data_IF_183954962819
#
_entry.id   IF_183954962819
#
_cell.length_a   1.000
_cell.length_b   1.000
_cell.length_c   1.000
_cell.angle_alpha   90.00
_cell.angle_beta   90.00
_cell.angle_gamma   90.00
#
_symmetry.space_group_name_H-M   'P 1'
#
loop_
_entity.id
_entity.type
_entity.pdbx_description
1 polymer ?
#
# COMPACT_ATOMS: atom_id res chain seq x y z
N UNK A 1 -2.42 12.58 -3.41
CA UNK A 1 -1.47 11.69 -4.31
C UNK A 1 -2.00 10.68 -5.48
N UNK A 2 -1.54 10.19 -5.93
CA UNK A 2 -2.64 9.72 -7.15
C UNK A 2 -2.07 7.93 -7.06
N UNK A 3 -3.35 7.47 -7.14
CA UNK A 3 -3.80 5.92 -6.76
C UNK A 3 -4.63 5.45 -7.51
N UNK A 4 -4.15 4.36 -7.92
CA UNK A 4 -5.65 3.63 -8.93
C UNK A 4 -6.18 4.51 -10.24
N UNK A 5 -5.39 5.34 -10.76
CA UNK A 5 -5.88 6.45 -11.50
C UNK A 5 -7.21 5.63 -12.53
N UNK A 6 -6.75 4.97 -12.94
CA UNK A 6 -7.56 3.95 -14.17
C UNK A 6 -8.60 3.81 -13.32
N UNK A 7 -8.84 3.02 -11.79
CA UNK A 7 -10.12 2.67 -11.61
C UNK A 7 -10.75 4.12 -11.07
N UNK A 8 -10.23 4.90 -10.76
CA UNK A 8 -10.81 6.14 -10.56
C UNK A 8 -11.23 6.60 -11.29
N UNK A 9 -11.06 6.84 -12.81
CA UNK A 9 -11.83 7.02 -13.73
C UNK A 9 -13.22 6.22 -14.31
N UNK A 10 -13.11 5.15 -13.73
CA UNK A 10 -14.55 4.65 -14.57
C UNK A 10 -15.45 4.09 -13.34
N UNK A 11 -15.25 4.42 -12.03
CA UNK A 11 -15.89 4.73 -10.84
C UNK A 11 -17.10 5.52 -10.79
N UNK A 12 -18.52 5.97 -11.20
CA UNK A 12 -18.90 6.92 -11.51
C UNK A 12 -20.50 7.17 -10.47
N UNK A 13 -20.65 6.10 -9.93
CA UNK A 13 -21.93 5.94 -9.13
C UNK A 13 -21.92 6.18 -7.49
N UNK A 14 -21.13 7.43 -6.84
CA UNK A 14 -21.22 6.99 -5.65
C UNK A 14 -22.60 6.62 -4.48
N UNK A 15 -21.94 5.84 -3.52
CA UNK A 15 -23.04 5.47 -2.87
C UNK A 15 -23.62 6.47 -1.24
N UNK A 16 -22.45 6.85 -1.32
CA UNK A 16 -22.12 8.19 -0.08
C UNK A 16 -20.98 8.66 -0.66
N UNK A 17 -21.01 9.85 0.19
CA UNK A 17 -19.94 11.31 -0.28
C UNK A 17 -19.85 11.70 0.77
N UNK A 18 -18.15 11.50 1.08
CA UNK A 18 -17.92 12.18 2.63
C UNK A 18 -16.62 13.47 1.98
N UNK A 19 -16.93 14.43 3.45
CA UNK A 19 -15.77 15.53 2.73
C UNK A 19 -15.13 15.78 3.97
N UNK A 20 -13.75 15.19 4.10
CA UNK A 20 -13.05 15.34 4.81
C UNK A 20 -11.94 15.90 4.81
N UNK A 21 -11.55 17.06 5.24
CA UNK A 21 -10.16 17.82 5.25
C UNK A 21 -10.25 18.18 4.04
N UNK A 22 -11.47 19.21 3.64
CA UNK A 22 -11.44 19.62 2.42
C UNK A 22 -11.41 18.37 1.03
N UNK A 23 -11.31 17.68 1.04
CA UNK A 23 -10.79 16.45 0.05
C UNK A 23 -12.63 15.68 -0.06
N UNK A 24 -12.80 15.45 -0.94
CA UNK A 24 -14.24 14.48 -1.44
C UNK A 24 -13.78 12.99 -1.61
N UNK A 25 -14.07 12.38 -0.52
CA UNK A 25 -14.08 10.93 -0.75
C UNK A 25 -15.28 10.49 -1.21
N UNK A 26 -15.54 9.34 -2.32
CA UNK A 26 -16.60 9.03 -2.62
C UNK A 26 -16.75 7.47 -2.20
N UNK A 27 -17.52 7.05 -1.97
CA UNK A 27 -18.06 5.21 -1.39
C UNK A 27 -18.39 4.82 -2.97
N UNK A 28 -17.73 3.46 -3.53
CA UNK A 28 -18.79 2.91 -4.35
C UNK A 28 -18.84 1.53 -4.08
N UNK A 29 -19.58 0.44 -4.27
CA UNK A 29 -19.56 -0.84 -4.14
C UNK A 29 -18.80 -1.54 -5.41
N UNK A 30 -18.16 -1.99 -4.71
CA UNK A 30 -17.19 -3.49 -5.57
C UNK A 30 -17.91 -4.19 -6.57
N UNK A 31 -18.92 -4.29 -5.77
CA UNK A 31 -20.36 -5.50 -6.40
C UNK A 31 -20.84 -5.03 -7.74
N UNK A 32 -20.80 -3.94 -7.77
CA UNK A 32 -21.20 -3.59 -9.11
C UNK A 32 -20.53 -3.22 -10.22
N UNK A 33 -19.14 -3.52 -10.13
CA UNK A 33 -18.03 -3.25 -10.89
C UNK A 33 -17.43 -4.52 -11.52
N UNK A 34 -16.35 -4.35 -12.55
CA UNK A 34 -15.73 -5.75 -12.47
C UNK A 34 -14.66 -6.05 -12.25
N UNK A 35 -14.46 -5.25 -10.85
CA UNK A 35 -13.45 -5.22 -9.94
C UNK A 35 -13.45 -6.07 -9.00
N UNK A 36 -14.36 -6.80 -8.37
CA UNK A 36 -14.71 -7.91 -7.54
C UNK A 36 -14.33 -8.85 -7.04
N UNK A 37 -14.15 -9.88 -8.96
CA UNK A 37 -13.66 -10.51 -8.92
C UNK A 37 -12.00 -10.52 -8.97
N UNK A 38 -11.31 -9.23 -9.18
CA UNK A 38 -10.21 -9.03 -9.11
C UNK A 38 -9.21 -9.06 -7.58
N UNK A 39 -10.45 -8.14 -6.65
CA UNK A 39 -9.60 -7.91 -5.59
C UNK A 39 -10.45 -8.40 -4.48
N UNK A 40 -12.08 -9.15 -4.51
CA UNK A 40 -12.02 -9.72 -3.56
C UNK A 40 -12.22 -11.09 -3.22
N UNK A 41 -11.62 -11.75 -4.55
CA UNK A 41 -10.89 -12.73 -4.74
C UNK A 41 -9.56 -13.51 -4.30
N UNK A 42 -8.69 -12.12 -3.73
CA UNK A 42 -7.40 -12.03 -3.64
C UNK A 42 -7.38 -11.85 -2.16
N UNK A 43 -8.63 -11.30 -0.95
CA UNK A 43 -9.08 -10.72 0.08
C UNK A 43 -8.83 -9.51 0.31
N UNK A 44 -8.85 -8.98 -0.91
CA UNK A 44 -8.99 -6.75 -0.85
C UNK A 44 -10.34 -6.60 -1.14
N UNK A 45 -10.88 -6.62 0.61
CA UNK A 45 -12.39 -5.89 -0.18
C UNK A 45 -12.69 -4.37 0.38
N UNK A 46 -11.34 -3.84 0.29
CA UNK A 46 -10.99 -2.10 0.30
C UNK A 46 -10.23 -1.64 -0.33
N UNK A 47 -10.55 -1.10 -1.77
CA UNK A 47 -9.80 -0.73 -2.81
C UNK A 47 -9.77 1.47 -2.60
N UNK A 48 -8.74 2.00 -2.07
CA UNK A 48 -8.49 3.28 -2.44
C UNK A 48 -7.97 3.75 -3.73
N UNK A 49 -8.77 4.66 -4.53
CA UNK A 49 -8.11 5.31 -5.53
C UNK A 49 -7.88 6.76 -5.98
N UNK A 50 -7.34 7.32 -6.27
CA UNK A 50 -7.02 8.88 -6.12
C UNK A 50 -6.35 9.23 -7.44
N UNK A 51 -7.22 10.52 -8.48
CA UNK A 51 -6.34 11.18 -8.78
C UNK A 51 -5.94 12.20 -8.76
N UNK A 52 -5.01 12.19 -7.78
CA UNK A 52 -4.20 13.44 -7.01
C UNK A 52 -5.11 14.96 -6.00
N UNK A 53 -6.40 14.57 -6.31
CA UNK A 53 -7.27 15.98 -5.72
C UNK A 53 -8.57 15.48 -5.12
N UNK A 54 -8.80 14.29 -5.50
CA UNK A 54 -10.38 13.64 -5.12
C UNK A 54 -9.70 12.03 -4.59
N UNK A 55 -10.64 11.41 -3.58
CA UNK A 55 -10.69 10.08 -3.62
C UNK A 55 -11.77 9.15 -3.22
N UNK A 56 -11.62 7.89 -4.34
CA UNK A 56 -12.84 6.95 -4.14
C UNK A 56 -12.43 5.87 -3.56
N UNK A 57 -13.11 5.32 -2.58
CA UNK A 57 -13.22 3.76 -1.90
C UNK A 57 -14.23 3.18 -2.49
N UNK A 58 -13.69 1.74 -2.92
CA UNK A 58 -14.11 0.76 -3.41
C UNK A 58 -14.47 -0.20 -2.88
N UNK A 59 -15.59 -0.63 -2.14
CA UNK A 59 -15.79 -1.30 -0.71
C UNK A 59 -16.95 -2.90 -1.21
N UNK A 60 -16.34 -3.95 -1.14
CA UNK A 60 -17.72 -5.17 -1.22
C UNK A 60 -18.89 -4.61 -0.07
N UNK A 61 -19.85 -5.20 -0.79
CA UNK A 61 -20.87 -4.39 -0.48
C UNK A 61 -21.75 -5.29 0.78
N UNK A 62 -21.34 -6.07 1.37
CA UNK A 62 -21.28 -7.00 2.69
C UNK A 62 -20.45 -6.58 3.60
N UNK A 63 -19.32 -6.30 3.29
CA UNK A 63 -18.09 -6.42 4.17
C UNK A 63 -18.62 -4.09 4.37
N UNK A 64 -18.44 -3.19 3.68
CA UNK A 64 -19.40 -2.59 4.25
C UNK A 64 -20.29 -2.20 5.09
N UNK A 65 -21.47 -2.58 5.02
CA UNK A 65 -22.53 -3.25 5.90
C UNK A 65 -22.31 -3.29 7.11
N UNK A 66 -21.36 -4.68 7.35
CA UNK A 66 -20.49 -5.35 8.73
C UNK A 66 -19.75 -4.29 9.30
N UNK A 67 -18.82 -3.54 8.42
CA UNK A 67 -18.12 -3.11 9.05
C UNK A 67 -18.26 -1.33 9.05
N UNK A 68 -19.00 -1.01 8.67
CA UNK A 68 -19.37 0.41 8.68
C UNK A 68 -19.26 1.66 9.50
N UNK A 69 -18.98 1.16 10.67
CA UNK A 69 -18.32 2.52 11.69
C UNK A 69 -16.31 2.52 11.20
N UNK A 70 -15.47 1.11 10.50
CA UNK A 70 -14.35 1.50 10.33
C UNK A 70 -14.35 2.11 8.56
N UNK A 71 -15.64 2.43 8.09
CA UNK A 71 -15.52 3.77 7.39
C UNK A 71 -15.85 5.18 7.30
N UNK A 72 -16.43 4.89 8.86
CA UNK A 72 -17.31 6.29 9.13
C UNK A 72 -16.35 7.56 8.70
N UNK A 73 -16.74 8.93 8.11
CA UNK A 73 -15.73 9.92 8.03
C UNK A 73 -14.87 10.09 8.77
N UNK A 74 -15.14 9.93 9.91
CA UNK A 74 -13.74 11.09 10.81
C UNK A 74 -12.59 9.27 11.13
N UNK A 75 -13.16 7.92 10.37
CA UNK A 75 -12.31 6.92 10.42
C UNK A 75 -11.25 7.35 9.09
N UNK A 76 -11.85 7.37 7.86
CA UNK A 76 -11.55 7.38 6.86
C UNK A 76 -10.37 8.58 6.70
N UNK A 77 -10.70 9.92 8.05
CA UNK A 77 -9.86 10.88 7.67
C UNK A 77 -8.48 10.39 8.12
N UNK A 78 -8.33 9.14 9.47
CA UNK A 78 -7.14 8.55 9.79
C UNK A 78 -6.69 7.99 8.58
N UNK A 79 -7.47 7.08 7.82
CA UNK A 79 -6.99 6.11 7.06
C UNK A 79 -6.38 7.38 5.72
N UNK A 80 -6.92 8.53 4.87
CA UNK A 80 -6.36 9.15 4.11
C UNK A 80 -5.04 10.11 4.64
N UNK A 81 -4.98 10.16 5.57
CA UNK A 81 -3.46 10.71 7.06
C UNK A 81 -2.31 10.10 6.70
N UNK A 82 -2.90 8.26 6.81
CA UNK A 82 -2.03 7.31 6.84
C UNK A 82 -1.51 7.32 5.05
N UNK A 83 -2.32 7.57 4.29
CA UNK A 83 -1.53 7.28 2.95
C UNK A 83 -0.86 8.26 2.23
N UNK A 84 -1.18 9.77 2.92
CA UNK A 84 -0.13 10.86 2.55
C UNK A 84 0.74 10.60 3.58
N UNK A 85 0.83 10.33 4.19
CA UNK A 85 2.38 10.25 5.03
C UNK A 85 3.04 9.24 4.58
N UNK A 86 2.60 7.90 4.32
CA UNK A 86 3.12 6.70 3.22
C UNK A 86 3.80 7.04 2.18
N UNK A 87 2.44 8.41 1.27
CA UNK A 87 3.83 8.78 0.41
C UNK A 87 4.49 9.73 0.16
N UNK A 88 4.64 10.22 1.67
CA UNK A 88 5.66 11.61 1.83
C UNK A 88 6.89 10.99 2.40
N UNK A 89 6.42 9.95 2.74
CA UNK A 89 8.23 8.75 3.54
C UNK A 89 8.64 8.08 1.89
N UNK A 90 8.14 7.48 0.81
CA UNK A 90 8.15 7.04 0.12
C UNK A 90 8.52 8.13 -0.84
N UNK A 91 8.10 9.33 -0.98
CA UNK A 91 8.55 10.49 -1.74
C UNK A 91 10.10 11.00 -1.14
N UNK A 92 10.17 11.15 0.08
CA UNK A 92 11.27 11.45 0.79
C UNK A 92 12.32 10.88 0.89
N UNK A 93 12.22 8.99 0.51
CA UNK A 93 13.33 8.17 0.40
C UNK A 93 13.89 8.33 -1.01
N UNK A 94 12.65 7.93 -1.82
CA UNK A 94 13.34 8.37 -3.53
C UNK A 94 14.23 9.40 -3.66
N UNK A 95 14.25 10.62 -2.91
CA UNK A 95 14.78 11.89 -3.01
C UNK A 95 16.24 11.79 -2.29
N UNK A 96 16.24 11.29 -0.93
CA UNK A 96 17.37 10.88 -0.44
C UNK A 96 18.41 9.53 -0.67
N UNK A 97 17.92 9.07 -1.53
CA UNK A 97 18.45 7.52 -1.22
C UNK A 97 18.79 7.05 -2.79
N UNK A 98 17.29 6.86 -3.56
CA UNK A 98 17.09 6.41 -5.17
C UNK A 98 17.95 7.34 -5.80
N UNK A 99 17.70 8.85 -5.84
CA UNK A 99 17.89 9.84 -6.38
C UNK A 99 19.29 10.01 -6.57
N UNK A 100 20.04 10.59 -5.34
CA UNK A 100 21.96 10.06 -5.48
C UNK A 100 22.75 9.02 -6.02
N UNK A 101 22.20 7.78 -5.55
CA UNK A 101 22.44 6.44 -5.89
C UNK A 101 22.49 6.61 -7.94
N UNK A 102 21.42 7.10 -8.14
CA UNK A 102 21.50 7.00 -10.01
C UNK A 102 22.17 7.71 -10.29
N UNK A 103 22.43 9.02 -9.71
CA UNK A 103 23.07 10.16 -10.21
C UNK A 103 24.54 9.70 -10.01
N UNK A 104 25.04 8.79 -8.87
CA UNK A 104 26.55 8.48 -8.48
C UNK A 104 27.06 7.21 -9.34
N UNK A 105 25.93 6.62 -10.05
CA UNK A 105 26.08 5.09 -10.95
C UNK A 105 26.24 6.02 -12.42
N UNK A 106 25.27 7.37 -12.88
CA UNK A 106 25.21 8.01 -13.78
C UNK A 106 27.01 8.80 -14.01
N UNK A 107 27.39 8.74 -12.80
CA UNK A 107 28.19 9.91 -13.02
C UNK A 107 29.66 8.75 -12.79
N UNK A 108 30.22 7.35 -12.73
CA UNK A 108 31.02 6.26 -12.76
C UNK A 108 30.59 6.29 -14.01
N UNK A 109 29.77 5.78 -14.43
CA UNK A 109 29.61 5.35 -16.01
C UNK A 109 30.28 6.54 -17.02
N UNK A 110 29.70 8.15 -17.00
CA UNK A 110 30.18 8.95 -17.38
C UNK A 110 31.83 8.75 -17.22
N UNK A 111 32.27 8.74 -16.08
CA UNK A 111 33.93 8.98 -16.25
C UNK A 111 34.32 7.39 -17.34
N UNK A 112 33.93 6.41 -16.87
CA UNK A 112 34.53 5.39 -17.75
C UNK A 112 34.09 5.57 -19.43
N UNK A 113 33.35 7.03 -19.46
CA UNK A 113 32.75 7.12 -21.18
C UNK A 113 34.25 8.10 -21.48
N UNK A 114 34.18 9.00 -20.18
CA UNK A 114 35.04 10.56 -20.84
C UNK A 114 36.95 10.05 -20.65
N UNK A 115 37.12 9.05 -19.61
CA UNK A 115 38.47 9.25 -19.34
C UNK A 115 39.37 7.78 -20.19
N UNK A 116 40.27 7.92 -21.24
CA UNK A 116 40.43 6.50 -21.46
C UNK A 116 41.23 5.87 -21.43
N UNK A 117 42.34 6.50 -20.25
CA UNK A 117 43.14 6.11 -19.28
C UNK A 117 41.94 4.70 -18.09
N UNK A 118 41.17 4.88 -18.21
CA UNK A 118 39.84 3.96 -17.39
C UNK A 118 39.14 3.45 -18.26
N UNK A 119 38.93 3.39 -19.66
CA UNK A 119 38.37 2.05 -20.24
C UNK A 119 39.11 0.92 -20.78
N UNK A 120 39.92 0.61 -19.85
CA UNK A 120 40.32 -0.82 -19.72
C UNK A 120 38.88 -1.51 -19.29
N UNK A 121 38.63 -2.53 -20.06
CA UNK A 121 37.89 -4.04 -19.99
C UNK A 121 37.72 -4.50 -18.59
N UNK A 122 38.94 -4.61 -18.57
CA UNK A 122 39.25 -5.55 -17.46
C UNK A 122 39.02 -4.78 -15.85
N UNK A 123 39.04 -3.49 -16.50
CA UNK A 123 38.70 -2.55 -14.91
C UNK A 123 36.88 -2.42 -15.06
N UNK A 124 36.64 -2.11 -16.22
CA UNK A 124 35.21 -1.62 -15.98
C UNK A 124 34.13 -2.87 -15.08
N UNK A 125 34.55 -3.94 -15.91
CA UNK A 125 33.80 -5.00 -15.74
C UNK A 125 33.37 -5.34 -14.01
N UNK A 126 35.00 -5.60 -13.26
CA UNK A 126 34.69 -5.74 -11.78
C UNK A 126 33.86 -4.49 -10.92
N UNK A 127 34.08 -3.22 -11.53
CA UNK A 127 33.48 -1.97 -11.28
C UNK A 127 31.95 -1.73 -11.46
N UNK A 128 31.50 -2.35 -12.65
CA UNK A 128 29.85 -2.34 -12.93
C UNK A 128 29.08 -3.47 -11.59
N UNK A 129 30.15 -4.54 -11.50
CA UNK A 129 29.44 -5.62 -10.66
C UNK A 129 29.54 -5.19 -9.66
N UNK A 130 30.57 -5.03 -8.89
CA UNK A 130 30.72 -4.21 -7.86
C UNK A 130 29.79 -2.34 -7.22
N UNK A 131 29.28 -2.20 -8.29
CA UNK A 131 27.85 -1.36 -8.13
C UNK A 131 26.80 -1.70 -8.17
N UNK A 132 26.37 -2.74 -8.61
CA UNK A 132 25.11 -4.03 -8.90
C UNK A 132 25.59 -4.25 -7.27
N UNK A 133 26.35 -5.05 -7.00
CA UNK A 133 26.05 -5.50 -5.52
C UNK A 133 25.88 -4.78 -4.52
N UNK A 134 26.41 -3.50 -4.61
CA UNK A 134 25.72 -1.84 -3.99
C UNK A 134 24.21 -1.72 -4.29
N UNK A 135 24.44 -1.45 -5.39
CA UNK A 135 22.55 -1.16 -5.62
C UNK A 135 21.91 -2.02 -4.78
N UNK A 136 22.18 -3.06 -4.93
CA UNK A 136 20.74 -4.80 -4.61
C UNK A 136 21.33 -4.57 -2.86
N UNK A 137 22.63 -4.10 -1.79
CA UNK A 137 22.60 -4.08 -0.64
C UNK A 137 21.88 -2.81 -0.21
N UNK A 138 21.89 -1.81 -1.00
CA UNK A 138 21.02 0.03 -0.72
C UNK A 138 19.76 -0.85 -0.54
N UNK A 139 18.94 -0.90 -2.13
CA UNK A 139 17.99 -1.25 -1.97
C UNK A 139 17.37 -2.08 -1.16
N UNK A 140 18.01 -3.46 -0.18
CA UNK A 140 17.24 -4.10 0.43
C UNK A 140 17.21 -2.89 1.90
N UNK A 141 18.21 -2.72 1.98
CA UNK A 141 17.97 -1.50 3.32
C UNK A 141 16.95 -0.77 2.75
N UNK A 142 17.43 0.15 1.58
CA UNK A 142 16.05 0.93 1.33
C UNK A 142 14.81 0.55 1.54
N UNK A 143 13.90 -0.96 1.36
CA UNK A 143 13.14 -1.28 1.40
C UNK A 143 12.53 -1.76 2.42
N UNK A 144 13.12 -2.40 3.86
CA UNK A 144 13.98 -2.06 5.22
C UNK A 144 13.18 -1.17 5.77
N UNK A 145 14.04 0.20 5.18
CA UNK A 145 13.42 1.10 6.37
C UNK A 145 12.37 1.88 5.71
N UNK A 146 11.73 1.62 4.51
CA UNK A 146 10.41 2.13 4.32
C UNK A 146 9.65 1.23 4.71
N UNK A 147 9.70 -0.32 5.17
CA UNK A 147 8.69 -0.93 5.87
C UNK A 147 8.41 -0.61 6.93
N UNK A 148 9.25 -0.75 7.75
CA UNK A 148 9.74 0.06 8.89
C UNK A 148 8.78 1.44 9.69
N UNK A 149 9.10 2.47 8.52
CA UNK A 149 8.72 4.23 8.66
C UNK A 149 7.13 3.60 8.12
N UNK A 150 6.51 3.00 7.45
CA UNK A 150 5.06 2.23 7.24
C UNK A 150 4.27 1.97 8.31
N UNK A 151 5.26 1.11 9.01
CA UNK A 151 4.95 0.22 9.96
C UNK A 151 4.51 1.03 11.42
N UNK A 152 5.53 1.85 11.78
CA UNK A 152 5.29 3.08 12.33
C UNK A 152 4.34 4.13 12.55
N UNK A 153 3.88 4.06 10.66
CA UNK A 153 2.70 5.48 10.62
C UNK A 153 1.52 4.10 10.92
N UNK A 154 1.47 3.02 10.87
CA UNK A 154 0.56 2.01 10.47
C UNK A 154 -0.02 1.64 12.06
N UNK A 155 0.80 1.63 12.73
CA UNK A 155 0.63 1.21 14.28
C UNK A 155 -0.24 2.77 14.48
N UNK A 156 0.67 3.60 14.80
CA UNK A 156 -0.38 5.20 15.24
C UNK A 156 -1.71 5.03 14.64
N UNK A 157 -1.80 5.04 13.52
CA UNK A 157 -2.84 5.15 12.64
C UNK A 157 -4.00 4.01 13.25
N UNK A 158 -3.59 3.39 13.85
CA UNK A 158 -4.85 2.06 14.53
C UNK A 158 -4.92 2.53 15.89
N UNK A 159 -3.55 2.96 16.31
CA UNK A 159 -4.32 3.50 17.98
C UNK A 159 -4.87 4.90 17.81
N UNK A 160 -4.84 5.79 16.93
CA UNK A 160 -5.92 6.39 16.87
C UNK A 160 -7.13 6.41 16.11
N UNK A 161 -7.12 5.35 15.60
CA UNK A 161 -9.01 4.70 15.08
C UNK A 161 -9.28 3.99 16.16
N UNK A 162 -8.75 3.00 17.33
CA UNK A 162 -9.07 2.70 18.67
C UNK A 162 -9.39 3.50 19.42
N UNK A 163 -8.76 4.32 19.79
CA UNK A 163 -9.10 5.55 20.53
C UNK A 163 -10.69 6.55 19.92
N UNK A 164 -10.60 7.06 18.89
CA UNK A 164 -11.73 7.37 18.05
C UNK A 164 -13.05 6.51 17.99
N UNK A 165 -12.86 4.90 18.10
CA UNK A 165 -14.08 3.90 18.15
C UNK A 165 -14.38 3.51 19.45
N UNK A 166 -13.63 3.36 20.41
CA UNK A 166 -13.56 2.91 21.55
C UNK A 166 -13.00 1.70 21.64
N UNK A 167 -11.98 0.96 22.29
CA UNK A 167 -11.28 -0.56 22.47
C UNK A 167 -12.43 -1.32 22.26
N UNK A 168 -14.06 -1.40 23.22
CA UNK A 168 -14.79 -2.32 22.82
C UNK A 168 -14.95 -2.26 21.59
N UNK A 169 -15.74 -1.45 20.91
CA UNK A 169 -16.05 -1.43 19.55
C UNK A 169 -15.42 -1.82 18.50
N UNK A 170 -13.87 -1.38 18.71
CA UNK A 170 -13.23 -1.89 17.82
C UNK A 170 -12.65 -3.34 17.50
N UNK A 171 -12.49 -3.94 19.20
CA UNK A 171 -12.38 -5.12 19.20
C UNK A 171 -13.55 -5.93 18.26
N UNK A 172 -14.71 -5.45 18.37
CA UNK A 172 -15.75 -5.89 18.26
C UNK A 172 -16.17 -6.12 16.38
N UNK A 173 -15.08 -4.85 15.86
CA UNK A 173 -14.75 -4.57 14.59
C UNK A 173 -14.07 -5.59 13.87
N UNK A 174 -12.86 -5.77 14.58
CA UNK A 174 -11.76 -6.31 14.11
C UNK A 174 -12.19 -7.88 14.08
N UNK A 175 -13.34 -8.67 15.27
CA UNK A 175 -13.69 -9.53 15.48
C UNK A 175 -14.85 -10.19 14.31
N UNK A 176 -15.47 -9.29 13.90
CA UNK A 176 -16.69 -8.73 12.50
C UNK A 176 -16.00 -8.96 10.99
N UNK A 177 -14.32 -8.36 11.23
CA UNK A 177 -13.59 -8.57 9.96
C UNK A 177 -13.04 -10.10 9.92
N UNK A 178 -12.29 -10.68 11.23
CA UNK A 178 -12.04 -11.88 10.65
C UNK A 178 -13.26 -12.64 10.33
N UNK A 179 -14.43 -12.89 10.71
CA UNK A 179 -15.47 -13.72 10.59
C UNK A 179 -15.94 -13.68 9.27
N UNK A 180 -15.61 -12.10 8.34
CA UNK A 180 -16.27 -12.24 7.36
C UNK A 180 -14.66 -12.31 5.93
N UNK A 181 -13.95 -12.52 6.44
CA UNK A 181 -12.85 -13.18 6.02
C UNK A 181 -13.08 -14.74 5.46
N UNK A 182 -13.08 -15.14 6.60
CA UNK A 182 -13.08 -16.91 6.77
C UNK A 182 -14.54 -16.86 6.25
N UNK A 183 -15.69 -16.54 6.37
CA UNK A 183 -17.01 -17.18 5.92
C UNK A 183 -16.81 -16.93 4.43
N UNK A 184 -16.00 -15.51 3.37
CA UNK A 184 -15.96 -15.42 2.31
C UNK A 184 -14.89 -16.46 1.41
N UNK A 185 -14.21 -17.05 1.98
CA UNK A 185 -13.50 -17.96 1.81
C UNK A 185 -13.85 -19.53 1.80
N UNK A 186 -14.26 -19.75 2.69
CA UNK A 186 -15.25 -21.55 3.04
C UNK A 186 -15.33 -21.58 2.13
N UNK A 187 -16.44 -21.12 1.14
CA UNK A 187 -16.97 -21.36 -0.43
C UNK A 187 -16.49 -21.69 -1.61
N UNK A 188 -15.06 -21.35 -2.03
CA UNK A 188 -14.69 -21.08 -2.97
C UNK A 188 -13.50 -21.93 -3.50
N UNK A 189 -14.18 -23.00 -3.56
CA UNK A 189 -13.12 -23.99 -4.68
C UNK A 189 -12.79 -23.20 -5.92
N UNK A 190 -11.03 -23.22 -6.03
CA UNK A 190 -10.61 -21.88 -6.76
C UNK A 190 -11.36 -22.18 -8.33
N UNK A 191 -11.97 -21.27 -8.61
CA UNK A 191 -12.07 -21.29 -10.31
C UNK A 191 -10.36 -21.29 -10.74
N UNK A 192 -10.39 -21.64 -12.24
CA UNK A 192 -9.45 -21.25 -12.85
C UNK A 192 -9.23 -20.05 -13.20
N UNK A 193 -8.23 -19.32 -12.60
CA UNK A 193 -7.73 -17.72 -13.21
C UNK A 193 -7.45 -17.41 -14.59
N UNK A 194 -8.06 -16.83 -15.47
CA UNK A 194 -7.65 -16.14 -16.39
C UNK A 194 -6.47 -15.74 -16.59
N UNK A 195 -5.13 -16.28 -17.27
CA UNK A 195 -3.87 -15.79 -17.10
C UNK A 195 -4.44 -14.50 -17.78
N UNK A 196 -4.44 -12.89 -17.02
CA UNK A 196 -3.67 -11.59 -17.77
C UNK A 196 -2.99 -11.20 -16.95
N UNK A 197 -2.37 -10.12 -18.22
CA UNK A 197 -0.73 -9.06 -17.76
C UNK A 197 -0.89 -8.95 -16.43
N UNK A 198 0.11 -8.90 -16.04
CA UNK A 198 1.13 -7.87 -14.84
C UNK A 198 1.18 -6.87 -15.13
N UNK A 199 0.50 -6.16 -14.43
CA UNK A 199 0.68 -4.67 -14.40
C UNK A 199 0.92 -4.48 -13.43
N UNK A 200 2.52 -3.38 -12.75
CA UNK A 200 3.66 -3.42 -12.44
C UNK A 200 3.18 -3.34 -11.05
N UNK A 201 4.02 -4.18 -10.07
CA UNK A 201 4.11 -3.95 -8.17
C UNK A 201 4.09 -3.26 -7.53
N UNK A 202 4.33 -1.74 -8.27
CA UNK A 202 4.02 -0.69 -7.26
C UNK A 202 2.54 -0.43 -6.85
N UNK A 203 1.47 -1.33 -7.50
CA UNK A 203 -0.09 -1.33 -7.02
C UNK A 203 -0.39 -1.68 -6.15
N UNK A 204 0.26 -2.74 -5.59
CA UNK A 204 -0.36 -3.85 -4.60
C UNK A 204 -0.45 -3.16 -3.29
N UNK A 205 0.94 -2.29 -3.23
CA UNK A 205 1.27 -2.21 -1.36
C UNK A 205 0.34 -0.73 -0.86
N UNK A 206 -0.60 -0.40 -1.32
CA UNK A 206 -1.69 -0.01 -0.56
C UNK A 206 -2.78 -0.54 0.50
N UNK A 207 -2.60 -1.52 0.08
CA UNK A 207 -3.45 -2.78 1.02
C UNK A 207 -2.55 -3.70 1.25
N UNK A 208 -1.81 -4.21 2.12
CA UNK A 208 -1.56 -5.21 2.86
C UNK A 208 -1.96 -4.59 4.15
N UNK A 209 -3.40 -4.90 4.91
CA UNK A 209 -3.07 -5.83 6.10
C UNK A 209 -2.65 -7.46 6.21
N UNK A 210 -1.57 -7.38 6.03
CA UNK A 210 -0.57 -8.66 6.36
C UNK A 210 -1.41 -8.91 7.33
N UNK A 211 -2.37 -10.16 7.21
CA UNK A 211 -2.65 -11.21 8.44
C UNK A 211 -1.56 -11.68 9.42
N UNK A 212 -0.23 -11.82 8.82
CA UNK A 212 0.80 -12.52 9.46
C UNK A 212 1.50 -11.13 10.95
N UNK A 213 1.35 -10.07 10.54
CA UNK A 213 1.85 -8.96 11.86
C UNK A 213 1.15 -8.76 12.56
N UNK A 214 -0.30 -8.65 12.35
CA UNK A 214 -1.30 -8.67 13.87
C UNK A 214 -1.14 -10.19 15.12
N UNK A 215 -0.39 -10.68 14.52
CA UNK A 215 -0.09 -12.01 15.24
C UNK A 215 1.00 -11.50 16.48
N UNK A 216 2.27 -11.41 15.61
CA UNK A 216 3.36 -10.65 16.49
C UNK A 216 3.00 -9.69 17.70
N UNK A 217 2.36 -8.98 17.25
CA UNK A 217 2.22 -7.40 18.07
C UNK A 217 1.33 -8.38 19.20
N UNK A 218 0.32 -9.21 19.17
CA UNK A 218 -0.48 -9.76 20.74
C UNK A 218 1.14 -10.36 21.39
N UNK A 219 1.68 -11.41 21.03
CA UNK A 219 2.53 -11.77 21.44
C UNK A 219 3.73 -11.17 22.69
N UNK A 220 4.15 -10.08 21.68
CA UNK A 220 5.21 -9.01 22.19
C UNK A 220 4.26 -8.11 23.87
N UNK A 221 3.08 -7.90 23.78
CA UNK A 221 2.42 -7.49 25.13
C UNK A 221 1.92 -7.83 25.93
N UNK A 222 1.80 -9.71 25.82
CA UNK A 222 1.19 -10.50 26.79
C UNK A 222 2.77 -10.89 27.34
N UNK A 223 4.03 -10.18 27.03
CA UNK A 223 5.31 -10.69 27.71
C UNK A 223 5.61 -9.66 28.68
N UNK A 224 5.22 -8.34 28.97
CA UNK A 224 5.48 -7.33 30.18
C UNK A 224 4.57 -7.62 31.27
#
# INVERSE_FOLDING_TARGET
>A
MKLNVKMYKTLTNPIEVQNVNGKTIEVHYMNDTPYLSRYAGRGHFVIWSSDGVGYKLLVEKEYYNTLKPLHSEQTNALWLSFYEQVHKIRRSLFFKIMLPMLIGILAVMMVFSFVPALRDRNLQMPVLIGVLVVMLVLNMFQSQLLKKKIDEVRAKTIEEIETTLGKEQFQELVRLQNDFYENYFKFEEPAPIPEIESEPEEVLEAEIIDDEELIDVKEELEEE
#
